data_IF_475471871729
#
_entry.id   IF_475471871729
#
_cell.length_a   1.000
_cell.length_b   1.000
_cell.length_c   1.000
_cell.angle_alpha   90.00
_cell.angle_beta   90.00
_cell.angle_gamma   90.00
#
_symmetry.space_group_name_H-M   'P 1'
#
loop_
_entity.id
_entity.type
_entity.pdbx_description
1 polymer ?
#
# COMPACT_ATOMS: atom_id res chain seq x y z
N UNK A 1 18.14 -86.37 -52.50
CA UNK A 1 16.69 -85.93 -51.96
C UNK A 1 16.81 -86.76 -50.60
N UNK A 2 16.98 -87.50 -50.50
CA UNK A 2 16.44 -88.88 -49.13
C UNK A 2 17.79 -88.12 -48.16
N UNK A 3 19.03 -87.72 -47.95
CA UNK A 3 20.16 -87.45 -46.77
C UNK A 3 19.96 -85.67 -46.19
N UNK A 4 19.04 -84.84 -46.89
CA UNK A 4 18.27 -83.60 -46.39
C UNK A 4 16.88 -84.21 -45.69
N UNK A 5 16.33 -84.70 -45.79
CA UNK A 5 14.88 -85.91 -45.60
C UNK A 5 15.38 -86.24 -44.15
N UNK A 6 16.47 -87.12 -43.94
CA UNK A 6 16.92 -87.73 -42.62
C UNK A 6 17.69 -86.78 -42.01
N UNK A 7 18.18 -85.62 -42.33
CA UNK A 7 19.31 -85.13 -41.57
C UNK A 7 17.91 -83.81 -40.73
N UNK A 8 16.98 -83.30 -41.53
CA UNK A 8 15.83 -82.83 -41.09
C UNK A 8 15.25 -83.47 -40.01
N UNK A 9 14.93 -84.97 -40.21
CA UNK A 9 14.21 -85.35 -39.32
C UNK A 9 14.85 -86.06 -37.63
N UNK A 10 16.24 -85.91 -38.12
CA UNK A 10 16.98 -86.16 -36.61
C UNK A 10 17.77 -84.84 -36.25
N UNK A 11 17.41 -83.73 -36.98
CA UNK A 11 17.43 -82.46 -35.88
C UNK A 11 15.78 -82.00 -35.49
N UNK A 12 14.70 -81.95 -36.30
CA UNK A 12 13.65 -82.31 -35.57
C UNK A 12 13.55 -83.12 -34.16
N UNK A 13 14.32 -84.26 -34.04
CA UNK A 13 13.96 -85.37 -33.18
C UNK A 13 15.12 -84.70 -31.82
N UNK A 14 16.23 -83.99 -32.01
CA UNK A 14 16.95 -83.67 -31.01
C UNK A 14 16.45 -82.62 -30.85
N UNK A 15 15.38 -81.61 -31.40
CA UNK A 15 14.66 -80.05 -31.48
C UNK A 15 13.89 -80.64 -29.77
N UNK A 16 12.97 -81.79 -30.42
CA UNK A 16 12.02 -82.15 -29.64
C UNK A 16 12.46 -82.66 -28.00
N UNK A 17 13.65 -83.55 -27.93
CA UNK A 17 14.14 -84.20 -26.83
C UNK A 17 14.55 -82.94 -26.26
N UNK A 18 15.86 -81.82 -26.73
CA UNK A 18 16.00 -80.92 -25.89
C UNK A 18 15.07 -80.13 -25.40
N UNK A 19 14.09 -79.70 -26.07
CA UNK A 19 12.80 -78.80 -25.35
C UNK A 19 12.21 -79.82 -24.25
N UNK A 20 12.01 -80.81 -24.35
CA UNK A 20 11.57 -81.66 -23.10
C UNK A 20 12.18 -81.76 -22.09
N UNK A 21 13.43 -82.11 -22.37
CA UNK A 21 14.46 -81.77 -21.52
C UNK A 21 14.52 -80.32 -20.85
N UNK A 22 14.81 -79.29 -21.39
CA UNK A 22 14.49 -78.01 -20.59
C UNK A 22 13.21 -77.99 -20.38
N UNK A 23 11.91 -78.18 -20.30
CA UNK A 23 10.71 -77.63 -20.42
C UNK A 23 10.55 -78.88 -18.99
N UNK A 24 11.29 -79.93 -18.55
CA UNK A 24 11.46 -80.48 -16.98
C UNK A 24 12.02 -79.94 -16.34
N UNK A 25 13.58 -79.27 -17.00
CA UNK A 25 14.14 -78.65 -15.99
C UNK A 25 13.63 -77.17 -15.31
N UNK A 26 12.66 -76.41 -16.56
CA UNK A 26 12.14 -75.24 -16.04
C UNK A 26 10.69 -75.69 -14.94
N UNK A 27 9.87 -76.74 -15.10
CA UNK A 27 8.98 -77.21 -14.12
C UNK A 27 9.41 -77.50 -12.88
N UNK A 28 10.86 -78.10 -12.79
CA UNK A 28 11.79 -78.87 -11.21
C UNK A 28 11.79 -77.37 -11.16
N UNK A 29 12.64 -76.22 -11.29
CA UNK A 29 13.05 -74.80 -11.03
C UNK A 29 12.09 -74.04 -10.64
N UNK A 30 10.62 -74.35 -11.28
CA UNK A 30 9.71 -73.26 -10.68
C UNK A 30 8.96 -74.16 -9.40
N UNK A 31 8.83 -75.75 -9.17
CA UNK A 31 8.69 -76.39 -7.96
C UNK A 31 9.62 -75.88 -6.79
N UNK A 32 10.70 -76.01 -7.02
CA UNK A 32 11.62 -75.29 -6.16
C UNK A 32 11.53 -73.59 -5.68
N UNK A 33 11.07 -72.94 -6.57
CA UNK A 33 10.83 -71.77 -5.95
C UNK A 33 9.27 -71.56 -5.74
N UNK A 34 8.80 -72.27 -5.70
CA UNK A 34 7.02 -72.32 -5.30
C UNK A 34 7.38 -72.89 -3.45
N UNK A 35 8.09 -73.89 -3.54
CA UNK A 35 8.69 -74.73 -2.11
C UNK A 35 9.37 -73.33 -1.71
N UNK A 36 10.28 -72.87 -1.75
CA UNK A 36 11.46 -71.40 -1.01
C UNK A 36 9.91 -70.10 -0.54
N UNK A 37 9.55 -70.14 -1.57
CA UNK A 37 8.29 -68.68 -1.71
C UNK A 37 7.50 -69.52 0.11
N UNK A 38 6.81 -70.46 -0.32
CA UNK A 38 5.93 -71.33 1.03
C UNK A 38 7.10 -71.10 2.21
N UNK A 39 8.29 -71.61 2.29
CA UNK A 39 9.47 -71.59 3.41
C UNK A 39 9.03 -70.40 4.26
N UNK A 40 9.88 -69.10 3.19
CA UNK A 40 9.43 -67.97 3.17
C UNK A 40 8.10 -66.88 3.85
N UNK A 41 7.26 -67.25 3.53
CA UNK A 41 5.94 -66.89 3.79
C UNK A 41 5.57 -67.07 5.53
N UNK A 42 5.98 -68.58 5.48
CA UNK A 42 5.55 -68.85 6.63
C UNK A 42 6.34 -68.62 8.05
N UNK A 43 7.97 -68.46 7.35
CA UNK A 43 8.80 -67.71 8.42
C UNK A 43 8.59 -66.11 8.79
N UNK A 44 7.96 -65.47 7.43
CA UNK A 44 7.51 -64.00 7.42
C UNK A 44 6.08 -63.85 8.58
N UNK A 45 5.00 -64.92 8.79
CA UNK A 45 3.96 -64.82 9.20
C UNK A 45 4.53 -65.24 10.64
N UNK A 46 5.29 -65.93 11.08
CA UNK A 46 5.92 -66.64 12.78
C UNK A 46 6.76 -65.62 13.39
N UNK A 47 7.43 -64.72 12.49
CA UNK A 47 7.83 -63.15 12.90
C UNK A 47 6.98 -62.05 13.36
N UNK A 48 5.89 -61.78 12.26
CA UNK A 48 4.93 -61.45 12.60
C UNK A 48 3.94 -61.47 13.30
N UNK A 49 4.00 -62.85 13.88
CA UNK A 49 2.70 -63.68 15.05
C UNK A 49 3.48 -62.43 16.57
N UNK A 50 5.48 -63.15 16.29
CA UNK A 50 5.88 -62.78 17.53
C UNK A 50 5.65 -61.45 17.80
N UNK A 51 6.15 -60.55 16.74
CA UNK A 51 6.06 -59.18 17.11
C UNK A 51 4.63 -58.65 17.79
N UNK A 52 3.66 -59.50 17.10
CA UNK A 52 2.39 -59.13 17.49
C UNK A 52 1.94 -59.45 19.39
N UNK A 53 2.60 -60.46 19.63
CA UNK A 53 2.88 -60.88 20.64
C UNK A 53 3.28 -60.36 21.68
N UNK A 54 4.62 -59.42 21.31
CA UNK A 54 5.18 -58.67 22.39
C UNK A 54 4.92 -57.15 22.13
N UNK A 55 3.53 -57.00 21.46
CA UNK A 55 3.01 -54.84 21.54
C UNK A 55 3.69 -54.34 20.36
N UNK A 56 5.57 -54.97 20.25
CA UNK A 56 6.31 -53.76 19.41
C UNK A 56 6.01 -53.37 18.26
N UNK A 57 5.14 -54.19 17.33
CA UNK A 57 4.55 -53.33 16.15
C UNK A 57 3.47 -52.38 16.38
N UNK A 58 2.49 -52.58 17.16
CA UNK A 58 1.70 -51.78 17.99
C UNK A 58 2.33 -50.52 18.12
N UNK A 59 3.03 -50.54 18.81
CA UNK A 59 4.45 -49.58 19.45
C UNK A 59 4.82 -48.94 18.29
N UNK A 60 5.22 -49.87 17.34
CA UNK A 60 6.43 -49.06 16.06
C UNK A 60 5.18 -48.00 15.02
N UNK A 61 3.81 -48.91 15.19
CA UNK A 61 2.76 -48.06 14.40
C UNK A 61 2.48 -46.62 14.70
N UNK A 62 2.37 -46.85 16.55
CA UNK A 62 2.04 -45.36 17.23
C UNK A 62 3.26 -44.34 17.18
N UNK A 63 4.56 -45.13 17.07
CA UNK A 63 5.70 -44.32 16.97
C UNK A 63 6.10 -43.36 15.60
N UNK A 64 5.70 -44.32 14.72
CA UNK A 64 5.54 -43.81 12.98
C UNK A 64 4.36 -42.91 13.08
N UNK A 65 2.95 -43.01 13.59
CA UNK A 65 2.06 -42.10 13.55
C UNK A 65 2.65 -40.45 14.15
N UNK A 66 3.30 -40.91 15.33
CA UNK A 66 3.96 -39.52 15.91
C UNK A 66 5.03 -38.94 15.35
N UNK A 67 5.89 -40.22 14.55
CA UNK A 67 6.77 -39.28 13.85
C UNK A 67 5.99 -38.32 12.64
N UNK A 68 5.19 -39.33 12.02
CA UNK A 68 4.69 -37.96 10.63
C UNK A 68 3.86 -37.07 11.57
N UNK A 69 3.36 -37.15 12.89
CA UNK A 69 2.04 -35.66 13.33
C UNK A 69 3.55 -34.56 13.77
N UNK A 70 4.54 -35.13 13.95
CA UNK A 70 5.81 -34.44 14.61
C UNK A 70 6.49 -33.95 13.65
N UNK A 71 6.57 -34.44 12.13
CA UNK A 71 6.99 -34.23 11.01
C UNK A 71 6.25 -32.99 10.24
N UNK A 72 4.70 -33.35 10.39
CA UNK A 72 4.08 -31.68 9.87
C UNK A 72 3.82 -31.10 10.32
N UNK A 73 3.85 -30.97 11.84
CA UNK A 73 4.60 -29.67 12.80
C UNK A 73 5.59 -28.90 12.75
N UNK A 74 6.71 -29.73 12.45
CA UNK A 74 8.22 -29.24 11.65
C UNK A 74 8.12 -27.94 10.80
N UNK A 75 6.83 -29.59 9.64
CA UNK A 75 6.57 -28.30 8.43
C UNK A 75 6.24 -27.26 8.34
N UNK A 76 4.96 -27.00 9.60
CA UNK A 76 4.10 -26.17 9.25
C UNK A 76 4.78 -25.08 10.10
N UNK A 77 5.78 -25.39 11.20
CA UNK A 77 6.77 -23.90 11.87
C UNK A 77 7.68 -23.84 11.17
N UNK A 78 8.37 -24.43 10.34
CA UNK A 78 9.20 -23.72 9.32
C UNK A 78 8.68 -22.76 8.17
N UNK A 79 7.37 -23.32 7.56
CA UNK A 79 6.46 -22.49 7.09
C UNK A 79 6.22 -21.46 7.08
N UNK A 80 6.06 -21.09 9.01
CA UNK A 80 5.27 -19.88 9.83
C UNK A 80 6.64 -19.17 9.56
N UNK A 81 7.81 -19.50 10.08
CA UNK A 81 8.91 -18.88 10.44
C UNK A 81 9.45 -18.19 8.96
N UNK A 82 9.15 -19.05 8.24
CA UNK A 82 9.35 -18.37 6.96
C UNK A 82 8.47 -16.67 6.73
N UNK A 83 7.53 -17.14 6.56
CA UNK A 83 6.42 -16.34 6.51
C UNK A 83 6.62 -14.50 7.23
N UNK A 84 7.06 -15.46 8.66
CA UNK A 84 7.66 -13.94 9.68
C UNK A 84 8.82 -13.39 9.72
N UNK A 85 9.80 -14.02 8.64
CA UNK A 85 11.04 -13.70 8.13
C UNK A 85 10.70 -12.62 6.98
N UNK A 86 9.73 -12.86 6.25
CA UNK A 86 9.45 -12.24 4.95
C UNK A 86 8.69 -11.14 5.24
N UNK A 87 7.48 -11.15 6.30
CA UNK A 87 6.59 -10.34 6.62
C UNK A 87 7.72 -9.29 7.51
N UNK A 88 9.10 -9.33 8.14
CA UNK A 88 10.20 -8.66 8.69
C UNK A 88 10.74 -7.92 7.71
N UNK A 89 10.87 -8.42 6.70
CA UNK A 89 11.66 -8.02 5.69
C UNK A 89 11.05 -6.54 4.86
N UNK A 90 9.78 -6.98 4.42
CA UNK A 90 8.44 -6.33 3.95
C UNK A 90 8.96 -4.97 5.04
N UNK A 91 8.40 -5.22 6.25
CA UNK A 91 7.95 -4.20 7.04
C UNK A 91 9.56 -2.94 7.31
N UNK A 92 10.79 -3.94 7.15
CA UNK A 92 11.55 -2.72 6.88
C UNK A 92 11.94 -1.60 5.90
N UNK A 93 11.55 -3.07 4.02
CA UNK A 93 11.49 -2.14 3.38
C UNK A 93 10.64 -0.52 2.96
N UNK A 94 9.43 -0.98 3.91
CA UNK A 94 8.20 0.16 4.16
C UNK A 94 8.59 0.77 4.85
N UNK A 95 9.28 0.90 5.71
CA UNK A 95 9.88 1.82 6.77
C UNK A 95 10.81 2.57 6.20
N UNK A 96 11.86 2.01 5.60
CA UNK A 96 13.02 2.56 4.22
C UNK A 96 12.29 3.12 3.49
N UNK A 97 11.44 3.10 2.57
CA UNK A 97 11.03 3.57 1.51
C UNK A 97 9.98 4.95 2.13
N UNK A 98 9.54 4.78 3.38
CA UNK A 98 8.41 5.99 3.97
C UNK A 98 9.66 7.30 4.77
N UNK A 99 10.94 6.99 5.08
CA UNK A 99 11.82 7.74 5.59
C UNK A 99 12.53 8.49 4.01
N UNK A 100 12.72 7.74 2.64
CA UNK A 100 13.15 8.61 2.22
C UNK A 100 12.29 9.62 1.06
N UNK A 101 10.91 9.00 1.22
CA UNK A 101 9.49 9.98 0.45
C UNK A 101 9.68 11.29 1.56
N UNK A 102 9.95 10.87 3.17
CA UNK A 102 9.80 12.12 3.99
C UNK A 102 10.85 12.70 3.32
N UNK A 103 12.22 12.49 3.07
CA UNK A 103 13.60 13.19 2.61
C UNK A 103 13.24 13.74 1.84
N UNK A 104 12.44 13.09 0.71
CA UNK A 104 12.55 13.93 -0.78
C UNK A 104 11.42 14.67 -0.52
N UNK A 105 10.47 14.68 0.19
CA UNK A 105 9.42 15.88 0.50
C UNK A 105 10.09 17.04 1.09
N UNK A 106 10.99 16.95 1.96
CA UNK A 106 11.06 18.17 3.14
C UNK A 106 12.12 18.61 2.02
N UNK A 107 13.33 17.99 0.99
CA UNK A 107 13.89 18.94 0.43
C UNK A 107 13.06 19.53 -0.92
N UNK A 108 11.96 19.06 -1.19
CA UNK A 108 10.81 19.26 -2.69
C UNK A 108 10.20 20.69 -1.76
N UNK A 109 10.22 20.60 -0.44
CA UNK A 109 9.47 21.52 0.20
C UNK A 109 10.38 22.84 0.08
N UNK A 110 11.19 22.70 0.38
CA UNK A 110 12.40 23.58 0.67
C UNK A 110 13.01 23.91 -0.55
N UNK A 111 13.23 23.78 -1.58
CA UNK A 111 13.27 24.16 -3.05
C UNK A 111 12.77 24.91 -2.86
N UNK A 112 11.37 24.46 -2.71
CA UNK A 112 10.03 25.53 -3.48
C UNK A 112 9.49 26.59 -2.40
N UNK A 113 10.87 26.89 -1.38
CA UNK A 113 9.87 28.06 -0.46
C UNK A 113 9.82 29.52 -1.52
N UNK A 114 10.69 29.78 -2.02
CA UNK A 114 10.71 31.05 -2.66
C UNK A 114 9.64 31.59 -3.60
N UNK A 115 9.04 30.03 -4.53
CA UNK A 115 7.70 30.11 -4.83
C UNK A 115 6.52 30.52 -3.93
N UNK A 116 6.73 30.50 -2.91
CA UNK A 116 5.44 30.70 -1.71
C UNK A 116 5.67 31.54 -1.03
N UNK A 117 6.83 32.20 -0.84
CA UNK A 117 7.46 33.01 0.18
C UNK A 117 6.57 33.94 -0.39
N UNK A 118 5.87 34.78 -1.22
CA UNK A 118 5.47 35.98 -1.19
C UNK A 118 3.87 35.47 -0.88
N UNK A 119 3.33 34.45 -1.65
CA UNK A 119 1.75 34.19 -1.22
C UNK A 119 2.01 34.19 0.78
N UNK A 120 2.97 33.35 1.39
CA UNK A 120 2.61 33.60 2.74
C UNK A 120 3.02 35.10 3.56
N UNK A 121 3.26 35.97 3.33
CA UNK A 121 3.78 37.18 3.34
C UNK A 121 2.62 37.33 3.24
N UNK A 122 2.19 37.52 2.21
CA UNK A 122 0.84 39.02 1.53
C UNK A 122 -0.34 37.84 2.21
N UNK A 123 -0.51 36.92 2.35
CA UNK A 123 -1.48 36.10 3.35
C UNK A 123 -1.03 36.62 4.96
N UNK A 124 -0.11 37.14 5.55
CA UNK A 124 -0.06 37.58 6.88
C UNK A 124 -0.49 38.79 6.79
N UNK A 125 -0.25 39.97 5.39
CA UNK A 125 -0.14 41.21 5.70
C UNK A 125 -1.54 40.99 5.90
N UNK A 126 -1.92 40.64 4.77
CA UNK A 126 -4.00 40.99 4.77
C UNK A 126 -4.56 40.78 6.07
N UNK A 127 -4.12 40.15 7.13
CA UNK A 127 -4.60 39.48 7.93
C UNK A 127 -4.55 40.27 9.14
N UNK A 128 -2.99 40.91 9.11
CA UNK A 128 -3.05 41.84 9.98
C UNK A 128 -3.46 43.34 9.90
N UNK A 129 -3.67 43.52 8.81
CA UNK A 129 -4.61 44.78 7.85
C UNK A 129 -6.13 44.39 8.57
N UNK A 130 -6.67 43.27 8.28
CA UNK A 130 -8.00 42.89 8.86
C UNK A 130 -8.23 42.77 10.33
N UNK A 131 -7.15 42.43 11.07
CA UNK A 131 -7.40 42.05 12.51
C UNK A 131 -6.67 42.92 13.91
N UNK A 132 -5.64 43.51 13.22
CA UNK A 132 -4.50 44.42 13.80
C UNK A 132 -3.16 43.08 14.66
N UNK A 133 -3.67 42.09 13.94
CA UNK A 133 -2.72 40.85 14.93
C UNK A 133 -2.08 40.25 13.69
N UNK A 134 -0.67 39.86 13.77
CA UNK A 134 -0.02 39.04 13.21
C UNK A 134 -0.52 37.58 12.84
N UNK A 135 -0.69 37.35 11.31
CA UNK A 135 -1.34 35.77 11.03
C UNK A 135 0.21 35.32 10.05
N UNK A 136 -0.28 34.03 10.13
CA UNK A 136 1.16 33.12 9.56
C UNK A 136 0.22 31.90 8.68
N UNK A 137 1.22 31.54 7.58
CA UNK A 137 0.94 30.61 7.23
C UNK A 137 2.28 29.95 6.61
N UNK A 138 2.17 28.60 7.37
CA UNK A 138 2.98 27.54 7.47
C UNK A 138 2.57 26.45 6.24
N UNK A 139 3.52 25.67 5.53
CA UNK A 139 3.44 24.57 4.36
C UNK A 139 4.37 23.36 4.80
N UNK A 140 4.47 22.92 5.63
CA UNK A 140 5.00 22.08 6.51
C UNK A 140 4.69 20.24 5.88
N UNK A 141 5.80 19.30 5.98
CA UNK A 141 5.38 18.07 5.63
C UNK A 141 4.74 17.31 7.19
N UNK A 142 3.30 16.79 7.06
CA UNK A 142 2.50 15.95 7.76
C UNK A 142 3.24 14.60 7.85
N UNK A 143 2.40 13.76 8.49
CA UNK A 143 1.87 12.00 8.46
C UNK A 143 1.24 11.36 7.61
N UNK A 144 0.61 12.83 6.75
CA UNK A 144 -0.08 12.17 5.44
C UNK A 144 0.30 12.73 4.30
N UNK A 145 1.29 13.34 4.68
CA UNK A 145 1.57 14.28 3.21
C UNK A 145 1.66 16.25 3.72
N UNK A 146 1.96 16.95 2.82
CA UNK A 146 1.95 18.32 3.35
C UNK A 146 0.44 19.05 3.62
N UNK A 147 1.14 19.49 4.83
CA UNK A 147 -0.06 20.42 5.80
C UNK A 147 -0.20 21.70 5.83
N UNK A 148 -1.30 22.61 5.27
CA UNK A 148 -1.25 23.81 5.94
C UNK A 148 -1.15 24.35 6.99
N UNK A 149 -0.78 24.84 8.15
CA UNK A 149 -0.63 25.46 9.11
C UNK A 149 -0.64 26.23 9.32
N UNK A 150 -2.39 27.30 9.76
CA UNK A 150 -2.14 28.58 9.89
C UNK A 150 -2.41 28.74 11.87
N UNK A 151 -1.76 30.37 11.70
CA UNK A 151 -1.85 31.09 13.09
C UNK A 151 -2.79 32.22 13.19
N UNK A 152 -4.02 32.05 13.23
CA UNK A 152 -4.88 32.80 12.87
C UNK A 152 -5.31 33.78 14.29
N UNK A 153 -5.27 35.07 14.39
CA UNK A 153 -6.03 35.94 15.13
C UNK A 153 -7.09 35.60 15.57
N UNK A 154 -7.33 35.33 17.08
CA UNK A 154 -9.19 34.81 17.56
C UNK A 154 -9.11 33.52 16.87
N UNK A 155 -8.27 32.90 17.11
CA UNK A 155 -9.09 31.25 16.43
C UNK A 155 -9.89 30.38 17.02
N UNK A 156 -11.09 29.61 15.97
CA UNK A 156 -11.98 28.89 16.48
C UNK A 156 -13.54 29.64 16.12
N UNK A 157 -13.48 30.92 15.79
CA UNK A 157 -14.65 31.96 14.84
C UNK A 157 -14.73 31.07 13.17
N UNK A 158 -15.68 30.99 13.05
CA UNK A 158 -16.19 30.54 11.64
C UNK A 158 -15.61 31.34 11.04
N UNK A 159 -16.25 32.76 11.62
CA UNK A 159 -15.62 34.09 10.83
C UNK A 159 -14.52 34.13 10.11
N UNK A 160 -13.29 34.08 11.33
CA UNK A 160 -12.20 34.28 11.57
C UNK A 160 -11.42 32.89 10.09
N UNK A 161 -12.07 31.74 10.16
CA UNK A 161 -11.66 30.99 9.09
C UNK A 161 -11.60 31.35 7.69
N UNK A 162 -13.08 31.44 7.27
CA UNK A 162 -13.41 32.45 6.09
C UNK A 162 -12.71 33.71 5.96
N UNK A 163 -12.60 34.74 6.61
CA UNK A 163 -11.43 35.78 6.80
C UNK A 163 -9.97 35.07 6.14
N UNK A 164 -8.71 34.02 6.81
CA UNK A 164 -8.38 33.22 5.93
C UNK A 164 -8.48 32.80 4.76
N UNK A 165 -9.26 32.10 4.56
CA UNK A 165 -9.61 32.03 3.14
C UNK A 165 -9.59 32.84 2.08
N UNK A 166 -10.39 34.58 2.42
CA UNK A 166 -10.32 35.26 1.27
C UNK A 166 -8.63 35.96 1.80
N UNK A 167 -7.92 35.96 2.54
CA UNK A 167 -6.62 36.71 2.44
C UNK A 167 -5.57 35.93 1.68
N UNK A 168 -5.81 34.07 1.65
CA UNK A 168 -5.30 32.52 0.81
C UNK A 168 -5.61 33.41 -0.44
N UNK A 169 -7.01 33.50 -0.78
CA UNK A 169 -7.25 33.97 -2.18
C UNK A 169 -6.53 34.99 -3.09
N UNK A 170 -6.81 36.15 -2.01
CA UNK A 170 -6.50 37.02 -2.71
C UNK A 170 -4.49 37.24 -2.91
N UNK A 171 -4.18 36.59 -1.55
CA UNK A 171 -2.67 36.64 -1.61
C UNK A 171 -2.30 35.88 -2.87
N UNK A 172 -2.61 34.23 -3.12
CA UNK A 172 -2.30 33.65 -4.63
C UNK A 172 -2.39 34.58 -6.31
N UNK A 173 -3.94 35.54 -5.74
CA UNK A 173 -3.78 36.67 -6.71
C UNK A 173 -3.24 37.35 -7.19
N UNK A 174 -2.66 38.16 -5.83
CA UNK A 174 -1.84 39.48 -6.14
C UNK A 174 -0.33 38.78 -6.61
N UNK A 175 0.10 37.43 -6.32
CA UNK A 175 1.30 37.06 -6.48
C UNK A 175 1.11 36.20 -7.86
N UNK A 176 0.19 35.87 -8.88
CA UNK A 176 0.15 35.50 -10.17
C UNK A 176 0.18 36.61 -10.55
N UNK A 177 -0.37 37.82 -10.29
CA UNK A 177 -0.81 39.23 -11.34
C UNK A 177 0.44 39.35 -11.07
N UNK A 178 1.69 39.36 -9.89
CA UNK A 178 2.65 40.05 -9.85
C UNK A 178 3.33 39.75 -11.09
N UNK A 179 3.40 38.39 -11.34
CA UNK A 179 4.27 37.24 -11.87
C UNK A 179 3.44 37.26 -13.49
N UNK A 180 2.36 38.14 -14.02
CA UNK A 180 1.51 37.86 -15.48
C UNK A 180 1.12 36.54 -15.45
N UNK A 181 0.59 35.90 -14.43
CA UNK A 181 0.10 34.77 -14.55
C UNK A 181 -1.41 34.47 -13.86
N UNK A 182 -1.95 33.79 -14.75
CA UNK A 182 -3.92 33.42 -14.18
C UNK A 182 -4.62 34.90 -14.78
N UNK A 183 -5.61 34.36 -14.50
CA UNK A 183 -6.84 34.87 -14.94
C UNK A 183 -7.42 36.39 -14.96
N UNK A 184 -6.44 36.87 -14.17
CA UNK A 184 -6.31 38.78 -13.83
C UNK A 184 -8.07 38.92 -13.32
N UNK A 185 -9.05 38.08 -12.74
CA UNK A 185 -9.69 38.03 -11.59
C UNK A 185 -9.76 36.94 -10.68
N UNK A 186 -10.57 38.05 -9.44
CA UNK A 186 -11.29 36.55 -8.37
C UNK A 186 -12.69 37.33 -8.34
N UNK A 187 -13.61 35.68 -7.80
CA UNK A 187 -14.54 35.64 -7.70
C UNK A 187 -14.98 35.25 -6.37
N UNK A 188 -15.82 35.57 -5.48
CA UNK A 188 -16.31 34.84 -4.34
C UNK A 188 -17.59 35.34 -4.24
N UNK A 189 -18.40 33.86 -4.10
CA UNK A 189 -19.83 33.93 -3.80
C UNK A 189 -20.25 34.40 -2.27
N UNK A 190 -21.48 34.30 -2.41
CA UNK A 190 -21.80 34.83 -1.08
C UNK A 190 -21.70 34.36 -0.12
N UNK A 191 -21.34 32.77 0.31
CA UNK A 191 -21.36 31.75 1.23
C UNK A 191 -19.89 32.56 1.87
N UNK A 192 -18.81 33.16 1.03
CA UNK A 192 -17.55 33.34 1.47
C UNK A 192 -17.75 34.62 2.44
N UNK A 193 -18.56 35.46 2.87
CA UNK A 193 -19.05 36.32 3.76
C UNK A 193 -20.28 35.67 4.63
N UNK A 194 -20.94 34.84 4.57
CA UNK A 194 -21.71 34.11 5.57
C UNK A 194 -21.42 34.61 7.08
N UNK A 195 -21.96 34.84 7.82
CA UNK A 195 -21.58 35.10 9.33
C UNK A 195 -20.61 35.77 9.69
N UNK A 196 -19.85 36.25 9.19
CA UNK A 196 -18.65 37.76 9.03
C UNK A 196 -19.35 38.67 9.50
N UNK A 197 -18.74 39.37 10.51
CA UNK A 197 -18.96 41.17 10.86
C UNK A 197 -19.11 41.66 10.01
N UNK A 198 -19.87 42.53 9.50
CA UNK A 198 -20.26 43.70 8.70
C UNK A 198 -19.10 44.35 8.84
N UNK A 199 -18.51 44.70 9.49
CA UNK A 199 -16.77 45.80 9.35
C UNK A 199 -16.09 44.81 8.78
N UNK A 200 -16.03 43.77 8.94
CA UNK A 200 -15.00 42.59 8.60
C UNK A 200 -15.00 42.42 6.95
N UNK A 201 -16.61 42.33 6.67
CA UNK A 201 -17.14 42.15 5.62
C UNK A 201 -16.40 43.69 4.11
N UNK A 202 -17.16 44.92 5.29
CA UNK A 202 -16.79 45.84 4.56
C UNK A 202 -15.03 46.27 4.48
N UNK A 203 -14.34 45.96 5.23
CA UNK A 203 -12.87 46.02 5.47
C UNK A 203 -12.22 45.28 4.03
N UNK A 204 -12.66 43.75 4.19
CA UNK A 204 -12.44 42.79 2.99
C UNK A 204 -12.87 43.23 1.59
N UNK A 205 -13.58 43.92 1.57
CA UNK A 205 -13.76 44.35 0.04
C UNK A 205 -12.98 45.28 -0.06
N UNK A 206 -13.06 46.34 0.98
CA UNK A 206 -11.89 47.39 0.76
C UNK A 206 -10.10 47.07 0.07
N UNK A 207 -9.99 45.88 0.75
CA UNK A 207 -8.67 45.45 0.96
C UNK A 207 -8.68 44.86 -0.76
N UNK A 208 -9.37 44.14 -1.09
CA UNK A 208 -9.40 44.04 -2.21
C UNK A 208 -9.40 44.60 -3.45
N UNK A 209 -10.29 45.44 -2.95
CA UNK A 209 -10.34 46.59 -4.35
C UNK A 209 -8.94 47.28 -4.44
N UNK A 210 -8.58 47.82 -3.52
CA UNK A 210 -6.83 48.14 -3.68
C UNK A 210 -5.92 47.44 -4.15
N UNK A 211 -6.20 45.87 -3.83
CA UNK A 211 -5.53 44.92 -3.85
C UNK A 211 -5.51 45.11 -5.53
N UNK A 212 -6.89 44.78 -5.97
CA UNK A 212 -7.23 44.88 -7.71
C UNK A 212 -6.81 45.55 -8.61
N UNK A 213 -6.66 46.93 -8.20
CA UNK A 213 -5.86 48.47 -8.42
C UNK A 213 -4.35 48.60 -8.72
N UNK A 214 -4.00 48.24 -7.40
CA UNK A 214 -2.46 47.67 -7.36
C UNK A 214 -1.80 46.76 -8.29
N UNK A 215 -2.23 45.32 -8.32
CA UNK A 215 -1.95 44.54 -9.12
C UNK A 215 -2.87 44.36 -10.38
N UNK A 216 -3.36 45.03 -11.00
CA UNK A 216 -4.50 45.06 -11.97
C UNK A 216 -4.81 43.52 -12.49
N UNK A 217 -5.96 43.53 -11.53
CA UNK A 217 -6.74 42.30 -11.68
C UNK A 217 -8.06 42.51 -11.43
N UNK A 218 -8.90 41.98 -11.47
CA UNK A 218 -10.78 41.93 -11.25
C UNK A 218 -11.22 41.69 -9.96
N UNK A 219 -11.90 42.00 -8.97
CA UNK A 219 -12.14 41.49 -7.72
C UNK A 219 -14.04 42.24 -7.83
N UNK A 220 -14.36 40.39 -8.51
CA UNK A 220 -15.97 39.94 -8.32
C UNK A 220 -16.34 39.56 -6.63
N UNK A 221 -17.44 39.81 -6.01
CA UNK A 221 -18.03 39.47 -5.12
C UNK A 221 -19.68 39.87 -5.43
N UNK A 222 -19.83 38.59 -5.10
CA UNK A 222 -21.91 38.29 -5.09
C UNK A 222 -21.95 38.46 -3.14
N UNK A 223 -23.17 39.04 -3.03
CA UNK A 223 -23.65 39.62 -2.00
C UNK A 223 -25.07 39.37 -1.67
N UNK A 224 -25.55 38.90 -0.55
CA UNK A 224 -26.96 38.65 -0.76
C UNK A 224 -27.07 40.89 -0.56
N UNK A 225 -28.37 40.91 -0.76
CA UNK A 225 -28.63 42.65 -1.05
C UNK A 225 -28.49 43.34 0.68
N UNK A 226 -29.34 42.14 1.51
CA UNK A 226 -29.10 42.42 3.22
C UNK A 226 -27.96 42.54 3.80
N UNK A 227 -26.85 41.94 3.21
CA UNK A 227 -25.57 41.74 3.76
C UNK A 227 -24.89 42.90 3.08
N UNK A 228 -25.01 43.79 2.06
CA UNK A 228 -24.31 44.78 1.82
C UNK A 228 -23.54 45.41 2.80
N UNK A 229 -22.90 45.82 3.25
CA UNK A 229 -22.28 46.85 4.14
C UNK A 229 -22.06 48.16 4.09
N UNK A 230 -22.96 48.96 3.35
CA UNK A 230 -23.45 50.14 2.62
C UNK A 230 -22.64 51.03 3.84
N UNK A 231 -23.19 51.52 5.01
CA UNK A 231 -22.34 52.10 5.87
C UNK A 231 -20.88 52.03 6.29
N UNK A 232 -20.61 50.63 6.67
CA UNK A 232 -19.41 50.67 6.83
C UNK A 232 -18.10 50.83 5.55
N UNK A 233 -18.64 50.60 4.51
CA UNK A 233 -17.80 50.85 3.42
C UNK A 233 -18.19 52.47 2.97
N UNK A 234 -18.74 53.09 3.69
CA UNK A 234 -19.00 54.60 3.32
C UNK A 234 -17.44 55.11 4.54
N UNK A 235 -18.05 54.62 5.64
CA UNK A 235 -16.69 55.08 6.66
C UNK A 235 -15.37 54.58 6.27
N UNK A 236 -15.13 53.45 5.72
CA UNK A 236 -13.65 53.22 5.34
C UNK A 236 -13.09 53.90 4.11
N UNK A 237 -14.30 53.70 3.31
CA UNK A 237 -13.83 54.81 2.21
C UNK A 237 -13.40 56.50 3.15
N UNK A 238 -14.06 57.38 3.52
CA UNK A 238 -14.07 58.48 4.34
C UNK A 238 -12.27 58.78 5.36
N UNK A 239 -12.25 57.19 5.92
CA UNK A 239 -10.90 57.14 6.27
C UNK A 239 -9.97 57.61 6.15
N UNK A 240 -9.82 57.52 4.43
CA UNK A 240 -8.64 57.28 3.97
C UNK A 240 -8.43 58.53 3.18
N UNK A 241 -9.27 59.34 2.90
CA UNK A 241 -9.34 60.87 2.21
C UNK A 241 -8.44 61.74 3.27
N UNK A 242 -8.00 61.42 4.33
CA UNK A 242 -7.29 62.56 5.37
C UNK A 242 -5.70 62.12 5.42
#
# INVERSE_FOLDING_TARGET
MDEAAAFHAAVVANRVAYLDAELRRLQNRVAQREERQRDFSDHQSTALQLLRSGGALEDFAVMQQKLGTTQASVAEIDGRIRLLRELRDRKAKVKSDELDLIARTSADLDERFDRRAGIIFWFGQILEQMYGEQADLKVVLGRTGIQFRTRLPRAGSSGVDKMAIFAYDLAITEDLSAQSRGPRFLIHDSTMFDGVDERQVAQAISIAAESSTAWAFQYLVTLNSDAVPIAELAEVTSRRVV
#
